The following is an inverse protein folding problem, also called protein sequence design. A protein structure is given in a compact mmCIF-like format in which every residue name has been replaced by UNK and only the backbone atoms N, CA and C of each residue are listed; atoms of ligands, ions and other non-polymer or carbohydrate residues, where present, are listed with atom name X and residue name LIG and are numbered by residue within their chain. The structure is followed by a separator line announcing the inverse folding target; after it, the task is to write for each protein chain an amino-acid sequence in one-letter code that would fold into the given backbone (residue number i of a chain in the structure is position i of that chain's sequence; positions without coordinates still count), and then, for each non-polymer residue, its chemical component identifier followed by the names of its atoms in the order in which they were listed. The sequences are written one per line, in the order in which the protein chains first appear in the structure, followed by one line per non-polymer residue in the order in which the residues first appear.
data_IF_483215267902
#
_entry.id   IF_483215267902
#
_cell.length_a   1.000
_cell.length_b   1.000
_cell.length_c   1.000
_cell.angle_alpha   90.00
_cell.angle_beta   90.00
_cell.angle_gamma   90.00
#
_symmetry.space_group_name_H-M   'P 1'
#
loop_
_entity.id
_entity.type
_entity.pdbx_description
1 polymer ?
#
# COMPACT_ATOMS: atom_id res chain seq x y z
N UNK A 1 25.78 0.79 -32.30
CA UNK A 1 24.40 1.92 -32.19
C UNK A 1 24.31 1.44 -30.36
N UNK A 2 24.98 2.34 -29.76
CA UNK A 2 24.59 2.34 -28.44
C UNK A 2 22.87 2.90 -28.10
N UNK A 3 22.21 2.05 -27.07
CA UNK A 3 20.68 2.02 -27.13
C UNK A 3 20.95 3.43 -26.25
N UNK A 4 19.72 4.10 -26.33
CA UNK A 4 18.86 4.89 -25.69
C UNK A 4 18.86 4.61 -24.06
N UNK A 5 19.66 5.33 -23.14
CA UNK A 5 19.71 5.10 -21.51
C UNK A 5 17.81 5.93 -21.78
N UNK A 6 16.96 5.33 -20.96
CA UNK A 6 15.70 6.23 -20.72
C UNK A 6 16.12 7.06 -19.95
N UNK A 7 15.84 8.27 -19.95
CA UNK A 7 16.10 9.24 -19.10
C UNK A 7 15.24 9.18 -18.06
N UNK A 8 16.00 8.45 -16.79
CA UNK A 8 14.66 8.95 -15.70
C UNK A 8 14.51 10.74 -15.37
N UNK A 9 13.43 10.68 -16.29
CA UNK A 9 12.95 12.26 -16.00
C UNK A 9 12.74 12.54 -14.56
N UNK A 10 13.16 13.96 -14.03
CA UNK A 10 13.03 14.45 -12.59
C UNK A 10 11.98 13.56 -11.94
N UNK A 11 12.03 12.89 -10.91
CA UNK A 11 11.06 12.90 -9.82
C UNK A 11 10.65 14.35 -9.40
N UNK A 12 10.20 15.31 -9.88
CA UNK A 12 8.74 16.54 -9.64
C UNK A 12 8.96 16.40 -8.24
N UNK A 13 9.53 17.47 -7.60
CA UNK A 13 9.21 17.15 -6.18
C UNK A 13 8.14 16.21 -5.89
N UNK A 14 7.81 15.19 -5.06
CA UNK A 14 6.83 14.16 -4.76
C UNK A 14 5.85 14.88 -4.57
N UNK A 15 4.60 15.37 -5.15
CA UNK A 15 3.15 15.94 -3.82
C UNK A 15 3.54 14.89 -3.42
N UNK A 16 2.90 15.77 -1.86
CA UNK A 16 2.91 15.18 -0.66
C UNK A 16 1.72 14.01 -0.86
N UNK A 17 2.11 12.65 -0.47
CA UNK A 17 0.84 11.32 -1.28
C UNK A 17 1.42 10.43 -2.16
N UNK A 18 2.32 10.99 -2.70
CA UNK A 18 2.36 10.10 -4.11
C UNK A 18 3.69 8.92 -3.29
N UNK A 19 4.42 9.28 -2.09
CA UNK A 19 4.85 7.88 -1.56
C UNK A 19 3.65 6.72 -1.06
N UNK A 20 3.31 7.17 -0.09
CA UNK A 20 2.54 6.12 0.23
C UNK A 20 1.56 5.55 -0.70
N UNK A 21 0.78 6.16 -1.52
CA UNK A 21 0.29 5.57 -2.61
C UNK A 21 1.00 4.65 -3.61
N UNK A 22 2.14 5.42 -3.96
CA UNK A 22 3.09 4.20 -4.83
C UNK A 22 3.23 3.06 -4.38
N UNK A 23 3.87 3.08 -2.72
CA UNK A 23 4.13 2.11 -2.12
C UNK A 23 2.68 1.20 -2.11
N UNK A 24 1.19 1.62 -1.51
CA UNK A 24 0.02 1.30 -1.98
C UNK A 24 -0.11 0.09 -3.18
N UNK A 25 0.29 0.84 -3.77
CA UNK A 25 -0.32 -0.05 -5.49
C UNK A 25 1.48 -0.61 -5.48
N UNK A 26 2.52 -0.63 -5.17
CA UNK A 26 3.41 -1.28 -5.34
C UNK A 26 2.92 -2.96 -4.89
N UNK A 27 2.58 -2.80 -3.13
CA UNK A 27 2.40 -4.08 -2.12
C UNK A 27 0.84 -4.59 -3.12
N UNK A 28 -0.30 -3.86 -3.53
CA UNK A 28 -1.28 -4.76 -3.91
C UNK A 28 -0.51 -5.44 -5.58
N UNK A 29 0.13 -5.04 -6.22
CA UNK A 29 0.80 -5.70 -7.47
C UNK A 29 1.66 -6.80 -7.21
N UNK A 30 2.38 -6.44 -6.46
CA UNK A 30 3.37 -7.66 -5.84
C UNK A 30 2.75 -8.86 -5.57
N UNK A 31 1.47 -8.28 -4.22
CA UNK A 31 0.71 -10.14 -4.34
C UNK A 31 0.09 -10.59 -5.32
N UNK A 32 -0.64 -9.88 -5.91
CA UNK A 32 -1.04 -9.98 -6.89
C UNK A 32 -0.25 -10.90 -8.57
N UNK A 33 0.68 -10.38 -8.86
CA UNK A 33 1.45 -11.28 -9.38
C UNK A 33 2.22 -12.16 -9.19
N UNK A 34 2.54 -12.29 -7.79
CA UNK A 34 3.10 -13.17 -6.81
C UNK A 34 2.15 -14.70 -7.28
N UNK A 35 0.88 -14.23 -6.64
CA UNK A 35 0.11 -15.36 -6.46
C UNK A 35 -0.35 -15.65 -7.99
N UNK A 36 -0.43 -14.62 -9.01
CA UNK A 36 -0.40 -15.35 -10.46
C UNK A 36 1.12 -16.35 -10.76
N UNK A 37 2.15 -15.67 -10.60
CA UNK A 37 3.11 -17.03 -10.87
C UNK A 37 3.38 -18.03 -10.12
N UNK A 38 3.08 -18.38 -9.19
CA UNK A 38 2.58 -19.46 -8.48
C UNK A 38 1.36 -20.36 -9.70
N UNK A 39 0.29 -19.77 -9.54
CA UNK A 39 -0.94 -20.37 -10.66
C UNK A 39 -0.03 -21.00 -11.66
N UNK A 40 0.51 -19.95 -12.42
CA UNK A 40 0.53 -20.33 -14.01
C UNK A 40 1.98 -21.21 -14.09
N UNK A 41 2.65 -21.55 -13.07
CA UNK A 41 3.19 -23.00 -12.78
C UNK A 41 2.70 -23.79 -12.51
N UNK A 42 1.55 -23.97 -11.76
CA UNK A 42 1.08 -25.02 -11.44
C UNK A 42 1.73 -25.42 -10.08
N UNK A 43 2.08 -26.82 -9.54
CA UNK A 43 2.38 -27.67 -8.98
C UNK A 43 3.85 -27.44 -8.46
N UNK A 44 5.10 -26.89 -9.75
CA UNK A 44 6.14 -26.84 -9.26
C UNK A 44 6.26 -24.81 -9.37
N UNK A 45 5.13 -24.53 -9.09
CA UNK A 45 5.25 -22.94 -8.59
C UNK A 45 5.66 -23.06 -7.19
N UNK A 46 5.38 -23.91 -6.41
CA UNK A 46 5.39 -24.13 -4.55
C UNK A 46 6.55 -25.21 -4.49
N UNK A 47 7.50 -25.50 -5.56
CA UNK A 47 8.63 -26.14 -5.14
C UNK A 47 10.05 -25.80 -5.21
N UNK A 48 10.95 -26.68 -5.49
CA UNK A 48 12.30 -25.29 -5.01
C UNK A 48 13.40 -25.30 -6.79
N UNK A 49 11.97 -25.69 -7.82
CA UNK A 49 12.75 -25.48 -9.23
C UNK A 49 12.04 -24.36 -9.19
N UNK A 50 11.03 -23.90 -8.45
CA UNK A 50 10.85 -22.26 -9.11
C UNK A 50 10.57 -21.11 -7.83
N UNK A 51 11.24 -20.00 -7.79
CA UNK A 51 11.15 -18.91 -6.92
C UNK A 51 9.76 -18.35 -6.53
N UNK A 52 8.57 -18.67 -7.39
CA UNK A 52 7.67 -17.60 -7.33
C UNK A 52 6.77 -18.01 -5.63
N UNK A 53 7.33 -18.90 -5.07
CA UNK A 53 6.74 -19.16 -3.64
C UNK A 53 7.53 -18.13 -2.84
N UNK A 54 8.88 -17.64 -3.11
CA UNK A 54 9.36 -17.02 -2.53
C UNK A 54 8.98 -15.76 -2.63
N UNK A 55 8.58 -14.77 -3.36
CA UNK A 55 7.71 -13.41 -3.79
C UNK A 55 6.72 -13.56 -3.12
N UNK A 56 5.60 -14.78 -3.00
CA UNK A 56 4.60 -15.12 -2.14
C UNK A 56 4.53 -14.79 -1.14
N UNK A 57 5.59 -15.35 -0.45
CA UNK A 57 5.73 -15.13 1.45
C UNK A 57 6.18 -14.16 1.74
N UNK A 58 7.47 -13.17 0.69
CA UNK A 58 7.51 -11.85 0.50
C UNK A 58 6.24 -10.82 0.52
N UNK A 59 5.38 -10.91 -0.33
CA UNK A 59 4.33 -10.31 -0.31
C UNK A 59 3.61 -10.27 0.89
N UNK A 60 3.64 -11.18 1.20
CA UNK A 60 2.99 -11.58 2.88
C UNK A 60 3.56 -10.98 3.54
N UNK A 61 4.84 -10.82 4.08
CA UNK A 61 5.54 -10.31 4.98
C UNK A 61 5.65 -8.44 4.80
N UNK A 62 5.98 -8.48 3.28
CA UNK A 62 6.17 -6.81 3.28
C UNK A 62 4.59 -5.99 3.75
N UNK A 63 3.83 -6.71 3.06
CA UNK A 63 2.25 -6.25 4.08
C UNK A 63 2.18 -5.69 5.57
N UNK A 64 2.88 -7.31 5.90
CA UNK A 64 3.06 -7.00 7.75
C UNK A 64 4.09 -5.46 8.10
N UNK A 65 5.15 -5.43 7.33
CA UNK A 65 6.30 -4.63 7.67
C UNK A 65 5.67 -3.42 7.24
N UNK A 66 5.51 -2.87 5.96
CA UNK A 66 4.98 -1.87 5.72
C UNK A 66 3.47 -1.06 6.13
N UNK A 67 3.07 -2.07 6.93
CA UNK A 67 1.49 -1.75 6.91
C UNK A 67 0.18 -2.11 5.78
N UNK A 68 -0.89 -2.43 6.14
CA UNK A 68 -1.70 -3.02 4.94
C UNK A 68 -2.11 -2.13 4.43
N UNK A 69 -1.88 -2.01 2.88
CA UNK A 69 -2.77 -1.20 1.44
C UNK A 69 -3.36 0.11 2.39
N UNK A 70 -4.66 -0.34 2.69
CA UNK A 70 -5.76 0.37 2.97
C UNK A 70 -5.40 1.56 3.55
N UNK A 71 -4.39 1.46 4.80
CA UNK A 71 -3.88 2.47 5.32
C UNK A 71 -2.60 3.36 4.94
N UNK A 72 -2.27 3.66 3.75
CA UNK A 72 -1.14 3.43 2.96
C UNK A 72 -1.66 4.51 2.31
N UNK A 73 -2.99 4.42 1.59
CA UNK A 73 -3.75 4.96 1.17
C UNK A 73 -4.84 6.07 1.62
N UNK A 74 -5.40 5.57 2.63
CA UNK A 74 -6.05 6.52 3.66
C UNK A 74 -4.59 7.81 4.19
N UNK A 75 -3.67 7.22 4.56
CA UNK A 75 -1.85 8.05 4.44
C UNK A 75 -1.86 9.15 3.48
N UNK A 76 -1.93 8.70 2.18
CA UNK A 76 -1.96 9.25 0.82
C UNK A 76 -2.58 10.64 0.71
N UNK A 77 -4.45 9.99 0.96
CA UNK A 77 -5.01 11.17 0.86
C UNK A 77 -5.49 11.95 2.07
N UNK A 78 -4.92 11.74 3.25
CA UNK A 78 -4.48 12.69 4.50
C UNK A 78 -3.83 13.72 4.18
N UNK A 79 -2.32 13.11 3.55
CA UNK A 79 -1.38 14.08 3.14
C UNK A 79 -1.61 14.86 1.71
N UNK A 80 -2.50 14.07 0.54
CA UNK A 80 -3.29 15.20 -0.66
C UNK A 80 -4.61 16.09 -0.02
N UNK A 81 -4.96 15.57 1.04
CA UNK A 81 -6.07 17.15 1.50
C UNK A 81 -7.28 16.42 0.97
N UNK A 82 -7.35 15.43 0.43
CA UNK A 82 -8.69 14.99 -0.03
C UNK A 82 -9.95 15.15 0.12
N UNK A 83 -9.90 15.11 2.11
CA UNK A 83 -11.32 14.86 2.93
C UNK A 83 -10.93 15.89 3.41
N UNK A 84 -10.64 17.26 3.44
CA UNK A 84 -10.94 18.59 4.50
C UNK A 84 -11.40 19.27 3.85
N UNK A 85 -12.14 19.55 2.73
CA UNK A 85 -13.04 20.44 2.17
C UNK A 85 -14.19 20.09 2.22
N UNK A 86 -15.24 19.99 3.62
CA UNK A 86 -16.49 20.31 4.43
C UNK A 86 -16.48 20.95 5.73
N UNK A 87 -15.40 22.00 5.44
CA UNK A 87 -15.72 22.98 6.72
C UNK A 87 -15.58 24.29 6.42
N UNK A 88 -16.41 24.47 5.63
CA UNK A 88 -17.25 25.59 4.87
C UNK A 88 -18.40 25.97 5.18
N UNK A 89 -18.70 26.19 6.58
CA UNK A 89 -19.93 26.30 6.87
C UNK A 89 -20.12 26.37 8.46
N UNK A 90 -20.02 28.04 8.68
CA UNK A 90 -20.31 28.32 10.19
C UNK A 90 -21.10 27.66 10.78
N UNK A 91 -20.04 26.94 12.14
CA UNK A 91 -20.86 26.43 13.27
C UNK A 91 -19.88 25.97 14.43
N UNK A 92 -19.86 26.79 15.68
CA UNK A 92 -18.65 26.32 16.76
C UNK A 92 -19.25 25.41 17.89
N UNK A 93 -18.71 24.31 17.73
CA UNK A 93 -18.90 23.40 18.48
C UNK A 93 -17.37 22.84 19.07
N UNK A 94 -16.55 23.25 20.17
CA UNK A 94 -15.66 22.53 20.91
C UNK A 94 -16.11 20.94 21.43
N UNK A 95 -15.38 20.18 20.69
CA UNK A 95 -15.32 18.66 20.91
C UNK A 95 -13.87 18.24 20.82
N UNK A 96 -14.13 17.79 22.52
CA UNK A 96 -12.51 17.46 23.06
C UNK A 96 -11.97 15.89 22.31
N UNK A 97 -10.64 15.25 22.57
CA UNK A 97 -10.21 14.68 22.00
C UNK A 97 -11.21 12.95 22.02
N UNK A 98 -11.43 12.25 20.71
CA UNK A 98 -12.03 11.61 20.90
C UNK A 98 -10.98 10.15 21.08
N UNK A 99 -10.80 9.13 22.33
CA UNK A 99 -10.43 8.69 23.05
C UNK A 99 -10.66 7.22 22.58
N UNK A 100 -9.65 6.74 21.49
CA UNK A 100 -9.87 5.33 21.32
C UNK A 100 -10.28 4.58 21.94
N UNK A 101 -11.20 3.99 22.11
CA UNK A 101 -12.39 2.76 22.38
C UNK A 101 -11.20 1.91 22.19
N UNK A 102 -10.55 0.57 23.31
CA UNK A 102 -10.23 -0.43 23.63
C UNK A 102 -11.72 -1.53 23.22
N UNK A 103 -11.40 -1.80 21.69
CA UNK A 103 -12.22 -2.89 21.70
C UNK A 103 -11.49 -4.64 21.93
N UNK A 104 -12.14 -4.92 23.14
CA UNK A 104 -12.24 -5.98 23.58
C UNK A 104 -12.11 -7.31 22.99
N UNK A 105 -11.15 -8.46 23.14
CA UNK A 105 -11.00 -9.62 22.56
C UNK A 105 -12.11 -10.30 22.57
N UNK A 106 -13.12 -10.68 21.55
CA UNK A 106 -14.28 -11.60 21.36
C UNK A 106 -13.73 -13.11 20.80
N UNK A 107 -13.12 -13.90 21.68
CA UNK A 107 -13.16 -15.28 21.94
C UNK A 107 -14.29 -16.09 21.69
N UNK A 108 -14.37 -16.62 20.40
CA UNK A 108 -15.02 -17.93 19.71
C UNK A 108 -13.98 -18.53 18.84
#
# INVERSE_FOLDING_TARGET
RPGARAEAGPCGAAEPGVGALALAQALETLRAMAAEAVQLHGGIGFTWEHEAHLYFKRAACDELLLGPVHRLRARAAEEAGLFTGGAGGSGEATGGPVTAGTREAVDV
#
